data_IF_193511773115
#
_entry.id   IF_193511773115
#
_cell.length_a   1.000
_cell.length_b   1.000
_cell.length_c   1.000
_cell.angle_alpha   90.00
_cell.angle_beta   90.00
_cell.angle_gamma   90.00
#
_symmetry.space_group_name_H-M   'P 1'
#
loop_
_entity.id
_entity.type
_entity.pdbx_description
1 polymer ?
#
# COMPACT_ATOMS: atom_id res chain seq x y z
N UNK A 1 18.78 11.42 1.46
CA UNK A 1 18.30 10.77 0.12
C UNK A 1 17.64 8.95 -0.04
N UNK A 2 19.02 8.64 0.81
CA UNK A 2 18.76 7.08 1.52
C UNK A 2 17.78 6.24 1.77
N UNK A 3 16.98 7.07 2.77
CA UNK A 3 15.66 6.60 3.28
C UNK A 3 14.75 6.67 2.23
N UNK A 4 14.89 7.70 1.45
CA UNK A 4 13.75 7.29 0.13
C UNK A 4 13.79 6.02 -1.02
N UNK A 5 15.12 6.25 -0.64
CA UNK A 5 15.71 5.06 -1.67
C UNK A 5 15.33 3.65 -1.29
N UNK A 6 15.67 3.50 -0.33
CA UNK A 6 14.59 2.53 0.51
C UNK A 6 13.96 1.71 0.87
N UNK A 7 13.12 3.06 0.90
CA UNK A 7 11.77 2.57 1.23
C UNK A 7 10.74 2.76 -0.39
N UNK A 8 11.80 3.33 -1.13
CA UNK A 8 10.94 3.08 -2.65
C UNK A 8 11.30 1.50 -3.37
N UNK A 9 12.35 1.41 -2.91
CA UNK A 9 13.24 -0.20 -3.42
C UNK A 9 12.72 -1.29 -2.43
N UNK A 10 12.00 -1.18 -1.32
CA UNK A 10 11.40 -2.13 -0.53
C UNK A 10 9.87 -2.63 -0.67
N UNK A 11 9.25 -1.03 -1.09
CA UNK A 11 7.80 -1.02 -1.59
C UNK A 11 8.01 -1.77 -3.15
N UNK A 12 8.90 -1.11 -3.86
CA UNK A 12 8.99 -1.62 -5.35
C UNK A 12 9.30 -3.11 -5.73
N UNK A 13 9.91 -4.01 -4.80
CA UNK A 13 10.41 -5.37 -4.75
C UNK A 13 9.30 -5.62 -4.28
N UNK A 14 8.29 -5.08 -3.03
CA UNK A 14 6.94 -5.72 -2.46
C UNK A 14 5.93 -5.88 -3.87
N UNK A 15 5.94 -4.74 -4.24
CA UNK A 15 5.22 -5.13 -5.97
C UNK A 15 5.41 -5.76 -6.92
N UNK A 16 6.47 -5.57 -7.65
CA UNK A 16 7.31 -6.41 -8.52
C UNK A 16 6.92 -8.23 -8.19
N UNK A 17 6.83 -8.40 -6.90
CA UNK A 17 6.65 -9.80 -6.08
C UNK A 17 5.14 -9.99 -6.42
N UNK A 18 4.28 -9.14 -5.68
CA UNK A 18 3.03 -9.16 -6.16
C UNK A 18 2.51 -9.36 -7.73
N UNK A 19 3.31 -8.23 -8.44
CA UNK A 19 2.89 -8.72 -9.85
C UNK A 19 3.64 -10.10 -10.60
N UNK A 20 4.59 -10.90 -10.16
CA UNK A 20 4.99 -11.71 -10.60
C UNK A 20 4.18 -12.96 -9.69
N UNK A 21 3.34 -13.03 -8.92
CA UNK A 21 2.50 -14.00 -8.36
C UNK A 21 1.63 -13.54 -8.87
N UNK A 22 0.70 -12.53 -9.59
CA UNK A 22 -0.39 -12.56 -10.08
C UNK A 22 -0.18 -12.83 -11.64
N UNK A 23 0.97 -12.25 -12.82
CA UNK A 23 1.19 -12.89 -13.50
C UNK A 23 1.28 -14.51 -13.47
N UNK A 24 2.61 -14.57 -13.10
CA UNK A 24 3.00 -16.52 -12.71
C UNK A 24 1.46 -17.03 -12.26
N UNK A 25 0.36 -17.13 -10.81
CA UNK A 25 -0.61 -17.59 -11.41
C UNK A 25 -1.18 -17.64 -12.50
N UNK A 26 -1.61 -16.33 -13.11
CA UNK A 26 -2.28 -16.20 -14.06
C UNK A 26 -1.83 -17.43 -15.48
N UNK A 27 -0.86 -17.09 -15.92
CA UNK A 27 -0.25 -17.81 -16.37
C UNK A 27 -0.44 -19.62 -16.53
N UNK A 28 0.22 -19.94 -15.17
CA UNK A 28 -0.15 -21.42 -14.79
C UNK A 28 -1.11 -21.23 -15.32
N UNK A 29 -2.58 -20.97 -14.80
CA UNK A 29 -4.28 -21.52 -15.05
C UNK A 29 -4.40 -21.58 -16.33
N UNK A 30 -3.92 -20.55 -17.51
CA UNK A 30 -3.84 -20.64 -19.05
C UNK A 30 -3.07 -21.71 -19.46
N UNK A 31 -2.03 -22.29 -18.87
CA UNK A 31 -1.58 -23.00 -19.66
C UNK A 31 -1.91 -24.74 -19.57
N UNK A 32 -2.56 -24.66 -18.29
CA UNK A 32 -3.63 -26.09 -17.73
C UNK A 32 -4.67 -26.72 -18.36
N UNK A 33 -5.84 -25.13 -19.05
CA UNK A 33 -6.78 -25.67 -19.93
C UNK A 33 -7.23 -26.02 -21.39
N UNK A 34 -6.19 -25.71 -21.67
CA UNK A 34 -6.07 -25.96 -23.10
C UNK A 34 -5.86 -27.30 -23.83
N UNK A 35 -5.07 -28.38 -22.81
CA UNK A 35 -4.90 -29.24 -23.72
C UNK A 35 -5.62 -30.24 -23.43
N UNK A 36 -6.17 -30.57 -22.12
CA UNK A 36 -7.16 -31.49 -21.84
C UNK A 36 -8.48 -31.25 -22.15
N UNK A 37 -8.80 -29.93 -22.25
CA UNK A 37 -10.06 -29.70 -22.81
C UNK A 37 -10.01 -30.61 -24.09
N UNK A 38 -9.26 -30.09 -24.92
CA UNK A 38 -9.08 -30.76 -25.91
C UNK A 38 -9.22 -32.44 -26.22
N UNK A 39 -8.49 -33.35 -25.13
CA UNK A 39 -8.32 -34.52 -25.27
C UNK A 39 -9.91 -35.12 -24.99
N UNK A 40 -10.91 -34.30 -23.72
CA UNK A 40 -11.79 -34.64 -22.77
C UNK A 40 -13.18 -34.50 -24.27
N UNK A 41 -13.01 -33.33 -24.99
CA UNK A 41 -14.00 -33.64 -25.95
C UNK A 41 -13.94 -34.30 -27.12
N UNK A 42 -12.80 -34.66 -27.30
CA UNK A 42 -12.62 -35.37 -28.60
C UNK A 42 -12.98 -37.15 -28.61
N UNK A 43 -12.83 -37.27 -26.97
CA UNK A 43 -12.90 -38.32 -26.10
C UNK A 43 -14.78 -38.87 -26.15
N UNK A 44 -15.10 -37.44 -25.51
CA UNK A 44 -16.44 -37.46 -25.65
C UNK A 44 -17.50 -37.92 -26.87
N UNK A 45 -17.04 -36.49 -28.39
CA UNK A 45 -17.44 -37.46 -29.43
C UNK A 45 -17.05 -38.53 -29.89
N UNK A 46 -16.40 -39.15 -29.62
CA UNK A 46 -16.07 -40.58 -29.85
C UNK A 46 -16.89 -41.65 -29.21
N UNK A 47 -17.14 -41.75 -27.83
CA UNK A 47 -17.81 -42.08 -26.98
C UNK A 47 -19.66 -42.20 -27.40
N UNK A 48 -19.85 -40.38 -27.69
CA UNK A 48 -21.16 -40.75 -28.28
C UNK A 48 -21.45 -41.47 -29.66
N UNK A 49 -20.25 -41.02 -30.53
CA UNK A 49 -20.51 -41.66 -31.94
C UNK A 49 -20.62 -43.69 -31.75
N UNK A 50 -19.77 -44.05 -30.92
CA UNK A 50 -19.82 -45.46 -30.16
C UNK A 50 -21.11 -45.93 -29.84
N UNK A 51 -22.16 -45.03 -28.94
CA UNK A 51 -23.33 -45.12 -28.21
C UNK A 51 -24.53 -44.93 -29.39
N UNK A 52 -24.45 -44.15 -29.97
CA UNK A 52 -25.22 -43.66 -31.90
C UNK A 52 -25.09 -45.17 -32.72
N UNK A 53 -23.82 -45.60 -32.76
CA UNK A 53 -24.22 -46.33 -33.58
C UNK A 53 -24.54 -48.47 -32.90
N UNK A 54 -24.65 -48.18 -31.39
CA UNK A 54 -24.80 -49.53 -30.77
C UNK A 54 -26.46 -48.77 -30.71
N UNK A 55 -26.83 -47.82 -30.58
CA UNK A 55 -28.52 -47.73 -30.83
C UNK A 55 -29.04 -47.51 -32.26
N UNK A 56 -28.05 -47.33 -33.38
CA UNK A 56 -28.65 -47.81 -34.79
C UNK A 56 -28.43 -49.47 -35.26
N UNK A 57 -27.65 -50.31 -34.25
CA UNK A 57 -27.64 -51.73 -34.50
C UNK A 57 -28.72 -52.36 -33.20
N UNK A 58 -29.18 -51.74 -32.31
CA UNK A 58 -30.00 -51.88 -31.33
C UNK A 58 -31.42 -51.14 -32.30
N UNK A 59 -31.68 -50.43 -33.22
CA UNK A 59 -32.81 -50.57 -33.60
C UNK A 59 -33.74 -50.86 -35.11
N UNK A 60 -32.75 -51.91 -34.70
CA UNK A 60 -33.05 -52.71 -36.36
C UNK A 60 -33.87 -54.06 -36.02
N UNK A 61 -34.65 -53.51 -35.61
CA UNK A 61 -36.09 -54.36 -36.00
C UNK A 61 -36.43 -55.10 -37.12
N UNK A 62 -36.20 -56.16 -37.69
CA UNK A 62 -36.83 -56.54 -38.94
C UNK A 62 -38.26 -55.98 -39.25
N UNK A 63 -38.54 -55.22 -39.92
CA UNK A 63 -39.60 -54.63 -40.86
C UNK A 63 -40.01 -55.96 -40.61
N UNK A 64 -41.69 -56.37 -40.25
CA UNK A 64 -42.44 -57.28 -40.80
C UNK A 64 -42.94 -56.73 -42.41
N UNK A 65 -42.33 -56.95 -43.08
CA UNK A 65 -43.35 -57.15 -44.41
C UNK A 65 -43.24 -55.85 -45.37
N UNK A 66 -41.70 -55.31 -45.21
CA UNK A 66 -42.17 -53.62 -45.41
C UNK A 66 -41.06 -53.46 -46.77
N UNK A 67 -41.05 -52.91 -47.94
CA UNK A 67 -40.10 -52.62 -48.89
C UNK A 67 -38.75 -51.77 -48.56
N UNK A 68 -37.90 -52.44 -48.26
CA UNK A 68 -37.05 -51.53 -47.82
C UNK A 68 -35.88 -50.99 -49.16
N UNK A 69 -36.05 -49.56 -49.61
CA UNK A 69 -35.69 -48.94 -50.50
C UNK A 69 -34.64 -49.05 -50.43
N UNK A 70 -33.51 -49.62 -51.74
CA UNK A 70 -32.50 -49.66 -51.28
C UNK A 70 -31.34 -48.47 -50.98
N UNK A 71 -32.01 -47.40 -51.27
CA UNK A 71 -31.41 -45.76 -50.72
C UNK A 71 -31.34 -45.73 -49.30
N UNK A 72 -32.32 -46.48 -48.44
CA UNK A 72 -32.35 -45.91 -46.67
C UNK A 72 -31.49 -46.57 -46.68
N UNK A 73 -31.38 -48.13 -46.92
CA UNK A 73 -29.90 -49.07 -46.65
C UNK A 73 -28.33 -48.28 -46.78
N UNK A 74 -28.34 -48.00 -47.58
CA UNK A 74 -27.19 -47.24 -48.41
C UNK A 74 -27.04 -45.88 -47.50
N UNK A 75 -28.12 -45.12 -46.94
CA UNK A 75 -27.78 -43.88 -46.25
C UNK A 75 -27.56 -44.27 -45.16
N UNK A 76 -27.97 -45.24 -44.58
CA UNK A 76 -27.15 -46.17 -43.03
C UNK A 76 -26.15 -46.31 -42.72
N UNK A 77 -25.56 -47.11 -44.01
CA UNK A 77 -24.52 -47.49 -44.08
C UNK A 77 -23.58 -46.51 -43.84
N UNK A 78 -23.78 -45.12 -44.92
CA UNK A 78 -23.15 -44.75 -45.10
C UNK A 78 -22.92 -43.62 -43.58
N UNK A 79 -23.67 -43.50 -42.79
CA UNK A 79 -23.87 -42.65 -41.49
C UNK A 79 -23.42 -43.77 -40.62
N UNK A 80 -22.97 -44.78 -40.30
CA UNK A 80 -22.23 -45.72 -39.70
C UNK A 80 -20.93 -45.80 -40.16
N UNK A 81 -20.50 -45.31 -41.15
CA UNK A 81 -19.24 -45.64 -41.58
C UNK A 81 -18.51 -43.87 -41.07
N UNK A 82 -19.33 -43.02 -41.19
CA UNK A 82 -19.31 -41.80 -40.72
C UNK A 82 -18.75 -41.39 -39.60
N UNK A 83 -20.20 -41.97 -38.82
CA UNK A 83 -19.90 -42.43 -37.25
C UNK A 83 -18.61 -43.02 -36.82
N UNK A 84 -18.28 -44.12 -36.93
CA UNK A 84 -16.98 -45.15 -37.11
C UNK A 84 -16.09 -44.10 -37.61
N UNK A 85 -15.48 -43.51 -38.43
CA UNK A 85 -14.57 -42.67 -38.61
C UNK A 85 -14.32 -41.27 -37.63
N UNK A 86 -15.28 -40.86 -37.55
CA UNK A 86 -15.40 -40.05 -36.02
C UNK A 86 -15.17 -40.76 -34.95
N UNK A 87 -15.79 -41.68 -34.85
CA UNK A 87 -15.17 -42.40 -33.46
C UNK A 87 -13.77 -42.72 -33.18
N UNK A 88 -12.81 -42.54 -34.26
CA UNK A 88 -11.49 -43.60 -34.71
C UNK A 88 -10.71 -42.07 -34.83
N UNK A 89 -11.08 -41.03 -35.21
CA UNK A 89 -10.37 -39.71 -35.16
C UNK A 89 -9.86 -39.60 -33.93
N UNK A 90 -10.64 -39.50 -33.07
CA UNK A 90 -10.14 -38.96 -31.38
C UNK A 90 -9.17 -40.15 -31.07
N UNK A 91 -8.72 -41.43 -31.23
CA UNK A 91 -8.52 -42.36 -30.58
C UNK A 91 -7.11 -43.02 -31.07
N UNK A 92 -5.64 -43.00 -30.28
CA UNK A 92 -4.48 -44.01 -30.86
C UNK A 92 -4.06 -45.05 -30.77
N UNK A 93 -3.47 -46.14 -30.96
CA UNK A 93 -3.31 -47.52 -31.10
C UNK A 93 -3.40 -48.10 -31.73
N UNK A 94 -2.89 -49.70 -31.87
CA UNK A 94 -3.10 -50.80 -32.49
C UNK A 94 -4.13 -51.59 -32.58
N UNK A 95 -4.77 -51.61 -31.34
CA UNK A 95 -5.98 -52.06 -30.90
C UNK A 95 -7.12 -51.25 -31.51
N UNK A 96 -6.91 -49.95 -31.43
CA UNK A 96 -7.94 -49.15 -31.76
C UNK A 96 -8.44 -49.56 -33.45
N UNK A 97 -7.05 -49.81 -33.75
CA UNK A 97 -7.04 -49.87 -35.54
C UNK A 97 -7.61 -51.33 -36.33
N UNK A 98 -7.65 -52.41 -35.33
CA UNK A 98 -8.10 -53.06 -35.24
C UNK A 98 -9.49 -53.64 -34.93
N UNK A 99 -9.81 -53.10 -34.01
CA UNK A 99 -11.24 -52.71 -33.91
C UNK A 99 -12.00 -51.77 -34.61
N UNK A 100 -11.95 -51.08 -35.12
CA UNK A 100 -12.88 -50.57 -35.86
C UNK A 100 -12.85 -50.96 -37.51
N UNK A 101 -11.50 -51.39 -37.78
CA UNK A 101 -11.31 -52.45 -38.88
C UNK A 101 -12.68 -53.59 -38.39
N UNK A 102 -12.57 -54.05 -37.49
CA UNK A 102 -13.49 -55.20 -37.68
C UNK A 102 -14.81 -54.87 -37.27
N UNK A 103 -15.05 -53.48 -37.22
CA UNK A 103 -16.55 -52.99 -37.08
C UNK A 103 -16.75 -52.98 -38.53
N UNK A 104 -16.32 -52.02 -39.60
CA UNK A 104 -16.07 -51.92 -40.35
C UNK A 104 -16.27 -53.26 -41.63
N UNK A 105 -15.35 -54.18 -41.35
CA UNK A 105 -15.65 -55.52 -42.01
C UNK A 105 -17.31 -56.19 -41.49
N UNK A 106 -17.84 -56.34 -40.49
CA UNK A 106 -18.73 -56.92 -40.12
C UNK A 106 -19.87 -56.44 -39.77
N UNK A 107 -19.93 -54.75 -40.37
CA UNK A 107 -20.84 -53.84 -40.19
C UNK A 107 -22.33 -54.26 -41.11
N UNK A 108 -22.08 -54.66 -42.35
CA UNK A 108 -23.14 -54.96 -43.42
C UNK A 108 -23.72 -56.70 -42.91
N UNK A 109 -22.72 -57.96 -42.53
CA UNK A 109 -22.93 -58.84 -41.81
C UNK A 109 -24.01 -58.20 -40.57
N UNK A 110 -23.81 -57.57 -39.80
CA UNK A 110 -24.63 -57.34 -38.25
C UNK A 110 -25.47 -56.68 -38.80
N UNK A 111 -25.79 -55.67 -39.50
CA UNK A 111 -27.09 -55.65 -40.27
C UNK A 111 -27.62 -56.40 -41.34
N UNK A 112 -27.26 -57.07 -41.65
CA UNK A 112 -28.17 -58.26 -42.08
C UNK A 112 -28.83 -59.25 -41.53
N UNK A 113 -28.68 -59.07 -39.76
CA UNK A 113 -29.27 -59.96 -38.91
C UNK A 113 -28.06 -61.20 -38.43
N UNK A 114 -26.83 -61.22 -39.10
CA UNK A 114 -25.96 -62.49 -38.87
C UNK A 114 -25.23 -62.28 -37.40
N UNK A 115 -25.24 -63.00 -36.34
CA UNK A 115 -25.07 -63.17 -34.79
C UNK A 115 -23.92 -63.05 -34.87
N UNK A 116 -23.25 -63.76 -35.92
CA UNK A 116 -21.64 -63.86 -35.61
C UNK A 116 -21.45 -62.15 -35.68
N UNK A 117 -21.42 -61.59 -37.05
CA UNK A 117 -21.41 -60.35 -37.15
C UNK A 117 -21.33 -59.41 -36.17
N UNK A 118 -22.32 -59.67 -35.86
CA UNK A 118 -23.08 -58.60 -34.34
C UNK A 118 -22.30 -58.64 -33.79
N UNK A 119 -21.99 -60.05 -33.11
CA UNK A 119 -20.74 -60.20 -31.91
C UNK A 119 -19.62 -59.30 -31.99
N UNK A 120 -19.11 -59.34 -33.77
CA UNK A 120 -17.84 -58.75 -33.84
C UNK A 120 -17.99 -57.30 -33.76
N UNK A 121 -18.95 -56.88 -34.38
CA UNK A 121 -19.18 -55.71 -34.65
C UNK A 121 -19.67 -54.89 -32.79
N UNK A 122 -20.18 -55.45 -31.77
CA UNK A 122 -20.42 -55.24 -30.88
C UNK A 122 -19.26 -54.86 -30.02
N UNK A 123 -18.24 -55.96 -29.63
CA UNK A 123 -16.70 -56.09 -29.20
C UNK A 123 -15.82 -55.23 -29.98
N UNK A 124 -16.12 -54.92 -30.98
CA UNK A 124 -15.21 -53.84 -31.72
C UNK A 124 -15.47 -52.07 -30.63
N UNK A 125 -17.00 -52.15 -31.48
CA UNK A 125 -17.64 -51.16 -30.60
C UNK A 125 -17.19 -51.11 -28.90
N UNK A 126 -17.49 -51.71 -28.01
CA UNK A 126 -16.66 -52.25 -26.66
C UNK A 126 -15.26 -51.54 -26.42
N UNK A 127 -14.90 -52.04 -27.26
CA UNK A 127 -13.00 -51.75 -27.45
C UNK A 127 -12.69 -50.40 -27.53
N UNK A 128 -13.05 -49.74 -28.33
CA UNK A 128 -13.63 -48.12 -28.99
C UNK A 128 -13.67 -47.57 -27.87
N UNK A 129 -15.15 -47.94 -27.30
CA UNK A 129 -15.47 -47.10 -25.88
C UNK A 129 -14.86 -47.44 -24.61
N UNK A 130 -13.45 -48.07 -24.56
CA UNK A 130 -12.48 -48.73 -23.29
C UNK A 130 -11.30 -48.19 -23.58
N UNK A 131 -11.07 -47.86 -25.03
CA UNK A 131 -10.16 -46.90 -25.54
C UNK A 131 -10.27 -45.28 -25.12
N UNK A 132 -11.16 -45.07 -25.36
CA UNK A 132 -12.02 -43.58 -25.07
C UNK A 132 -12.03 -43.26 -23.80
N UNK A 133 -12.60 -44.18 -22.56
CA UNK A 133 -12.63 -44.02 -21.50
C UNK A 133 -11.39 -43.70 -20.29
N UNK A 134 -10.06 -44.91 -21.02
CA UNK A 134 -9.06 -45.07 -20.48
C UNK A 134 -8.11 -43.78 -21.00
N UNK A 135 -8.33 -43.10 -22.25
CA UNK A 135 -7.97 -41.80 -22.46
C UNK A 135 -8.58 -40.81 -21.46
N UNK A 136 -9.85 -40.64 -21.17
CA UNK A 136 -10.20 -39.85 -20.44
C UNK A 136 -9.58 -39.51 -19.02
N UNK A 137 -9.53 -40.84 -18.60
CA UNK A 137 -8.81 -41.20 -17.48
C UNK A 137 -7.53 -41.13 -16.85
N UNK A 138 -6.63 -40.90 -18.41
CA UNK A 138 -5.38 -40.86 -17.79
C UNK A 138 -5.30 -38.96 -18.37
N UNK A 139 -6.26 -38.34 -18.93
CA UNK A 139 -6.12 -37.36 -19.35
C UNK A 139 -6.16 -36.05 -17.64
N UNK A 140 -7.23 -37.02 -17.15
CA UNK A 140 -7.99 -36.28 -15.66
C UNK A 140 -6.98 -36.49 -14.59
N UNK A 141 -6.06 -37.96 -14.65
CA UNK A 141 -4.85 -38.25 -13.87
C UNK A 141 -3.70 -36.56 -14.35
N UNK A 142 -3.60 -36.49 -15.24
CA UNK A 142 -2.38 -35.31 -15.63
C UNK A 142 -3.26 -34.05 -15.66
N UNK A 143 -4.30 -33.88 -15.70
CA UNK A 143 -4.59 -32.87 -15.18
C UNK A 143 -4.86 -32.54 -13.76
N UNK A 144 -4.76 -33.50 -12.76
CA UNK A 144 -4.94 -33.61 -11.39
C UNK A 144 -3.34 -33.54 -10.95
N UNK A 145 -2.51 -33.83 -11.61
CA UNK A 145 -1.33 -33.98 -11.31
C UNK A 145 -0.40 -32.50 -11.62
N UNK A 146 -1.03 -31.58 -12.79
CA UNK A 146 -0.74 -30.88 -13.07
C UNK A 146 -1.50 -29.51 -12.08
N UNK A 147 -2.51 -29.91 -11.75
CA UNK A 147 -2.92 -28.94 -10.80
C UNK A 147 -2.35 -28.94 -9.62
N UNK A 148 -1.93 -29.99 -8.90
CA UNK A 148 -1.46 -30.07 -7.39
C UNK A 148 -0.15 -29.99 -7.95
N UNK A 149 0.96 -29.80 -8.70
CA UNK A 149 2.01 -29.11 -9.28
C UNK A 149 1.88 -27.33 -9.04
N UNK A 150 0.58 -27.11 -9.51
CA UNK A 150 0.37 -25.74 -9.91
C UNK A 150 -0.07 -24.83 -8.57
N UNK A 151 -0.68 -25.81 -7.63
CA UNK A 151 -1.10 -25.41 -5.95
C UNK A 151 0.38 -25.10 -5.52
N UNK A 152 1.02 -26.07 -5.43
CA UNK A 152 2.33 -26.28 -5.14
C UNK A 152 3.00 -24.71 -5.27
N UNK A 153 3.21 -24.52 -6.46
CA UNK A 153 4.01 -22.99 -6.79
C UNK A 153 3.30 -22.13 -6.67
N UNK A 154 1.84 -22.09 -6.32
CA UNK A 154 1.33 -20.75 -5.66
C UNK A 154 1.31 -20.74 -4.41
N UNK A 155 1.24 -21.53 -3.64
CA UNK A 155 1.94 -21.89 -2.31
C UNK A 155 3.03 -21.17 -1.95
N UNK A 156 4.27 -22.04 -2.81
CA UNK A 156 5.85 -21.40 -2.54
C UNK A 156 5.59 -19.97 -3.13
N UNK A 157 5.08 -19.38 -4.03
CA UNK A 157 5.22 -17.90 -4.12
C UNK A 157 4.28 -17.39 -3.26
N UNK A 158 3.23 -17.48 -2.59
CA UNK A 158 2.80 -16.61 -1.62
C UNK A 158 3.42 -16.73 -0.43
N UNK A 159 4.25 -17.85 0.09
CA UNK A 159 5.05 -17.71 1.03
C UNK A 159 6.27 -16.91 1.35
N UNK A 160 6.82 -16.90 -0.30
CA UNK A 160 7.80 -16.08 -0.51
C UNK A 160 7.84 -14.78 -0.28
N UNK A 161 6.27 -14.17 -1.09
CA UNK A 161 5.72 -12.97 -0.77
C UNK A 161 5.25 -12.70 0.81
N UNK A 162 4.88 -13.40 1.47
CA UNK A 162 4.97 -13.18 2.94
C UNK A 162 6.35 -12.80 3.66
N UNK A 163 6.92 -13.81 3.25
CA UNK A 163 8.51 -13.57 3.76
C UNK A 163 8.89 -11.99 3.87
N UNK A 164 9.10 -11.85 2.23
CA UNK A 164 9.61 -10.36 1.93
C UNK A 164 8.50 -9.25 2.33
N UNK A 165 7.13 -9.41 2.43
CA UNK A 165 6.41 -8.26 3.71
C UNK A 165 6.86 -8.46 4.74
N UNK A 166 7.11 -9.85 5.59
CA UNK A 166 7.41 -9.60 6.69
C UNK A 166 8.80 -8.65 6.70
N UNK A 167 9.73 -8.82 6.23
CA UNK A 167 11.05 -8.10 5.46
C UNK A 167 10.90 -6.65 5.77
N UNK A 168 10.20 -6.46 5.09
CA UNK A 168 9.75 -4.74 4.40
C UNK A 168 9.47 -4.48 5.98
N UNK A 169 8.45 -4.79 6.33
CA UNK A 169 7.66 -4.52 7.72
C UNK A 169 8.38 -4.31 8.57
N UNK A 170 9.42 -5.28 9.09
CA UNK A 170 10.71 -5.46 10.15
C UNK A 170 11.19 -4.25 9.94
N UNK A 171 11.80 -4.23 8.42
CA UNK A 171 12.79 -2.61 8.17
C UNK A 171 11.65 -1.22 8.33
N UNK A 172 10.21 -1.36 8.08
CA UNK A 172 9.52 -0.03 8.20
C UNK A 172 10.01 0.16 9.88
N UNK A 173 9.64 -0.85 10.70
CA UNK A 173 9.21 -0.39 12.19
C UNK A 173 10.90 -0.03 12.55
N UNK A 174 11.98 -0.78 12.39
CA UNK A 174 12.87 -0.18 12.85
C UNK A 174 13.22 1.26 12.22
N UNK A 175 13.30 1.60 11.19
CA UNK A 175 13.53 2.91 10.43
C UNK A 175 12.81 3.83 10.54
N UNK A 176 11.52 3.81 10.98
CA UNK A 176 10.52 4.79 10.89
C UNK A 176 9.57 5.01 11.89
N UNK A 177 9.20 3.95 12.62
CA UNK A 177 8.07 3.83 13.68
C UNK A 177 9.18 3.76 15.01
N UNK A 178 9.97 3.18 15.05
CA UNK A 178 11.41 3.65 16.72
C UNK A 178 11.97 4.57 16.41
N UNK A 179 12.18 5.51 15.54
CA UNK A 179 12.95 6.87 15.40
C UNK A 179 11.36 7.82 15.30
N UNK A 180 10.14 7.48 15.48
CA UNK A 180 9.14 8.39 15.37
C UNK A 180 8.89 8.09 16.35
N UNK A 181 8.32 7.22 17.16
CA UNK A 181 8.11 7.12 19.01
C UNK A 181 9.01 7.73 19.82
N UNK A 182 10.68 7.54 19.75
CA UNK A 182 11.72 8.30 20.26
C UNK A 182 11.32 9.77 19.91
N UNK A 183 11.04 9.98 18.92
CA UNK A 183 10.50 11.64 18.76
C UNK A 183 9.40 12.17 19.67
N UNK A 184 8.47 11.70 19.21
CA UNK A 184 7.36 12.22 20.27
C UNK A 184 7.48 12.11 21.63
N UNK A 185 8.41 10.75 22.33
CA UNK A 185 8.71 11.05 23.40
C UNK A 185 9.54 11.80 24.37
N UNK A 186 10.40 12.00 23.26
CA UNK A 186 11.79 13.00 23.63
C UNK A 186 10.95 14.47 23.84
N UNK A 187 10.15 15.10 22.73
CA UNK A 187 9.12 16.00 22.45
C UNK A 187 7.89 16.44 23.73
N UNK A 188 7.55 15.26 24.14
CA UNK A 188 6.37 14.77 25.27
C UNK A 188 7.53 15.50 26.78
N UNK A 189 8.66 14.58 26.93
CA UNK A 189 9.47 14.93 28.41
C UNK A 189 9.39 16.43 28.08
N UNK A 190 10.28 17.30 27.39
CA UNK A 190 10.49 18.32 27.05
C UNK A 190 9.39 19.30 27.38
N UNK A 191 8.27 19.06 26.63
CA UNK A 191 7.17 20.01 27.12
C UNK A 191 6.47 19.83 28.63
N UNK A 192 7.12 18.79 29.35
CA UNK A 192 7.03 18.25 30.96
C UNK A 192 8.49 18.97 31.54
N UNK A 193 9.15 19.41 31.00
CA UNK A 193 10.04 20.44 31.42
C UNK A 193 11.38 19.37 32.00
N UNK A 194 11.55 18.40 31.36
CA UNK A 194 12.40 17.30 31.18
C UNK A 194 13.38 17.81 30.55
N UNK A 195 14.28 19.14 30.16
CA UNK A 195 15.40 19.40 29.01
C UNK A 195 16.34 18.81 28.79
N UNK A 196 16.36 17.80 29.67
CA UNK A 196 18.22 16.80 29.42
C UNK A 196 17.37 15.52 28.71
N UNK A 197 16.12 15.15 28.60
CA UNK A 197 16.13 14.27 27.04
C UNK A 197 16.97 14.15 26.21
N UNK A 198 17.51 13.02 25.46
CA UNK A 198 17.95 13.51 24.29
C UNK A 198 17.56 12.14 23.56
N UNK A 199 17.48 12.95 21.97
CA UNK A 199 16.93 11.18 21.35
C UNK A 199 18.67 10.51 20.44
N UNK A 200 18.83 9.40 20.55
CA UNK A 200 19.54 8.72 19.86
C UNK A 200 19.45 8.71 18.44
N UNK A 201 20.98 9.44 17.94
CA UNK A 201 20.96 9.54 16.30
C UNK A 201 21.67 8.50 15.44
N UNK A 202 22.06 7.25 16.45
CA UNK A 202 22.83 6.32 15.78
C UNK A 202 21.82 5.12 15.10
N UNK A 203 20.67 5.05 14.90
CA UNK A 203 19.94 4.12 15.13
C UNK A 203 18.99 4.77 13.82
N UNK A 204 18.99 6.05 14.02
CA UNK A 204 17.72 6.68 12.76
C UNK A 204 17.95 6.56 11.67
N UNK A 205 17.43 6.34 10.57
CA UNK A 205 17.45 6.73 9.35
C UNK A 205 17.96 8.54 8.84
N UNK A 206 18.91 8.60 7.90
CA UNK A 206 19.59 9.45 7.55
C UNK A 206 18.80 11.14 7.91
N UNK A 207 17.60 11.13 7.17
CA UNK A 207 16.70 12.05 7.60
C UNK A 207 15.95 12.52 8.36
N UNK A 208 15.87 11.57 9.60
CA UNK A 208 15.24 11.28 11.12
C UNK A 208 16.46 11.77 11.50
N UNK A 209 17.57 11.29 11.82
CA UNK A 209 18.73 11.39 12.14
C UNK A 209 19.44 13.30 12.36
N UNK A 210 19.10 13.77 11.31
CA UNK A 210 19.09 15.16 11.07
C UNK A 210 18.27 16.08 12.14
N UNK A 211 16.85 15.81 12.16
CA UNK A 211 15.66 16.11 13.08
C UNK A 211 16.11 15.52 14.17
N UNK A 212 15.87 14.62 14.64
CA UNK A 212 16.63 14.35 15.78
C UNK A 212 18.13 15.44 16.41
N UNK A 213 19.15 15.40 15.52
CA UNK A 213 20.22 16.33 16.35
C UNK A 213 19.64 17.69 16.39
N UNK A 214 19.16 18.53 15.01
CA UNK A 214 18.79 19.55 15.30
C UNK A 214 17.61 19.95 16.27
N UNK A 215 16.96 18.52 16.81
CA UNK A 215 16.03 19.06 17.82
C UNK A 215 16.98 18.78 19.73
N UNK A 216 18.22 18.22 19.36
CA UNK A 216 18.73 18.08 20.58
C UNK A 216 19.58 19.45 21.03
N UNK A 217 20.09 19.87 19.62
CA UNK A 217 20.88 21.40 19.45
C UNK A 217 20.09 22.09 20.20
N UNK A 218 18.02 22.09 19.84
CA UNK A 218 17.31 23.46 20.23
C UNK A 218 17.25 23.49 21.78
N UNK A 219 17.12 21.74 22.11
CA UNK A 219 16.82 21.04 23.40
C UNK A 219 18.33 21.66 24.04
N UNK A 220 19.40 21.11 23.95
CA UNK A 220 20.66 22.18 24.46
C UNK A 220 21.01 23.84 24.13
N UNK A 221 20.39 24.51 23.41
CA UNK A 221 20.00 25.69 23.68
C UNK A 221 18.98 26.15 24.71
N UNK A 222 18.00 25.35 25.15
CA UNK A 222 17.06 25.78 25.66
C UNK A 222 17.72 25.48 27.16
N UNK A 223 18.46 24.38 27.46
CA UNK A 223 18.87 24.04 29.08
C UNK A 223 20.43 24.48 28.95
N UNK A 224 21.17 25.11 28.10
CA UNK A 224 22.26 25.65 28.22
C UNK A 224 21.91 27.50 28.98
N UNK A 225 22.60 27.15 30.03
CA UNK A 225 22.65 28.52 30.77
C UNK A 225 22.87 29.39 30.42
N UNK A 226 21.34 30.19 29.90
CA UNK A 226 22.23 32.08 29.42
C UNK A 226 23.21 32.54 30.64
N UNK A 227 24.13 32.81 30.04
CA UNK A 227 25.37 33.27 31.44
C UNK A 227 24.88 33.60 32.12
N UNK A 228 24.93 33.04 33.33
CA UNK A 228 24.89 33.48 34.60
C UNK A 228 25.45 34.23 35.13
N UNK A 229 25.79 35.32 35.06
CA UNK A 229 25.46 36.29 36.38
C UNK A 229 24.05 37.45 35.67
N UNK A 230 24.29 38.03 34.53
CA UNK A 230 23.78 39.29 34.21
C UNK A 230 21.95 39.07 33.77
N UNK A 231 21.56 37.94 33.02
CA UNK A 231 19.98 37.71 32.79
C UNK A 231 19.02 37.16 33.92
N UNK A 232 19.82 36.56 35.10
CA UNK A 232 18.89 36.42 36.20
C UNK A 232 18.62 37.58 37.05
N UNK A 233 19.95 38.56 37.37
CA UNK A 233 19.82 39.83 37.93
C UNK A 233 18.91 40.53 37.42
N UNK A 234 19.48 40.56 35.66
CA UNK A 234 18.29 41.45 34.75
C UNK A 234 16.96 41.39 34.80
N UNK A 235 16.38 40.08 34.69
CA UNK A 235 15.74 39.60 34.43
C UNK A 235 14.34 40.19 36.10
N UNK A 236 15.39 39.27 37.25
CA UNK A 236 14.31 39.86 38.38
C UNK A 236 14.30 41.18 38.62
N UNK A 237 15.67 42.04 38.53
CA UNK A 237 15.50 43.76 38.38
C UNK A 237 14.63 44.18 37.48
N UNK A 238 14.45 43.14 36.37
CA UNK A 238 13.20 44.06 35.56
C UNK A 238 11.64 43.87 35.95
N UNK A 239 11.65 42.56 36.60
CA UNK A 239 10.71 42.64 37.41
C UNK A 239 10.41 43.79 38.81
N UNK A 240 11.08 43.83 39.20
CA UNK A 240 11.60 44.52 40.57
C UNK A 240 11.39 46.22 40.00
N UNK A 241 11.76 46.53 39.13
CA UNK A 241 11.83 47.92 38.63
C UNK A 241 10.05 48.21 37.74
N UNK A 242 9.77 46.92 37.25
CA UNK A 242 8.40 47.16 37.21
C UNK A 242 7.39 47.15 38.21
N UNK A 243 7.55 46.16 39.54
CA UNK A 243 6.69 46.86 40.08
C UNK A 243 6.62 48.12 41.06
N UNK A 244 8.07 48.32 41.44
CA UNK A 244 8.43 50.04 41.91
C UNK A 244 8.29 50.89 40.99
N UNK A 245 7.85 50.73 39.74
CA UNK A 245 6.92 52.03 38.68
C UNK A 245 5.77 52.06 39.21
N UNK A 246 5.11 50.73 39.06
CA UNK A 246 3.81 50.32 39.21
C UNK A 246 3.11 50.95 40.34
N UNK A 247 3.81 51.21 41.11
CA UNK A 247 3.39 51.93 42.63
C UNK A 247 3.42 53.18 43.14
N UNK A 248 4.26 54.15 42.14
CA UNK A 248 4.29 55.47 41.90
C UNK A 248 2.92 55.87 41.34
N UNK A 249 1.86 57.20 42.07
CA UNK A 249 0.59 57.51 41.32
C UNK A 249 1.23 58.48 40.32
N UNK A 250 2.39 59.36 39.86
CA UNK A 250 2.87 59.87 38.81
C UNK A 250 3.05 59.05 37.43
N UNK A 251 3.15 59.07 36.50
CA UNK A 251 3.19 58.70 34.55
C UNK A 251 4.57 58.63 34.65
N UNK A 252 5.37 57.13 35.36
CA UNK A 252 6.71 56.88 34.84
C UNK A 252 6.90 55.94 33.70
N UNK A 253 7.48 56.49 33.00
CA UNK A 253 8.04 55.07 31.86
C UNK A 253 9.88 55.23 32.08
N UNK A 254 10.47 54.12 31.82
CA UNK A 254 11.62 53.87 31.50
C UNK A 254 12.07 53.56 30.27
N UNK A 255 13.27 54.48 30.10
CA UNK A 255 13.35 54.38 28.21
C UNK A 255 15.14 53.95 28.02
N UNK A 256 15.28 53.28 27.36
CA UNK A 256 16.54 52.97 26.80
C UNK A 256 17.50 54.67 26.48
N UNK A 257 19.00 54.04 25.92
CA UNK A 257 19.64 54.92 25.00
C UNK A 257 19.41 54.97 24.10
N UNK A 258 18.38 54.33 23.16
CA UNK A 258 17.79 54.93 21.86
C UNK A 258 16.26 55.31 22.10
N UNK A 259 15.97 55.62 23.02
CA UNK A 259 14.27 56.22 23.58
C UNK A 259 13.36 55.02 23.31
N UNK A 260 13.53 53.90 23.29
CA UNK A 260 12.49 52.55 23.44
C UNK A 260 12.39 52.49 24.37
N UNK A 261 10.99 52.57 24.54
CA UNK A 261 10.51 52.34 26.03
C UNK A 261 10.49 50.49 26.79
N UNK A 262 11.02 50.64 27.74
CA UNK A 262 11.47 49.23 28.18
C UNK A 262 10.58 49.29 29.03
N UNK A 263 9.81 50.23 30.44
CA UNK A 263 9.22 49.87 31.01
C UNK A 263 8.14 51.01 31.28
N UNK A 264 6.72 51.00 31.36
CA UNK A 264 5.49 52.03 31.66
C UNK A 264 4.77 51.57 32.49
N UNK A 265 4.57 52.34 33.74
CA UNK A 265 3.42 52.16 34.61
C UNK A 265 1.90 52.39 34.15
N UNK A 266 0.73 52.25 34.88
CA UNK A 266 -0.53 52.57 33.92
C UNK A 266 -1.00 53.87 33.61
N UNK A 267 -0.60 54.56 34.78
CA UNK A 267 -1.16 56.43 34.45
C UNK A 267 0.02 56.56 32.69
N UNK A 268 1.27 56.07 32.90
CA UNK A 268 1.94 56.42 31.61
C UNK A 268 1.38 54.84 30.41
N UNK A 269 1.00 54.80 30.66
CA UNK A 269 0.78 53.73 29.57
C UNK A 269 -0.71 54.17 29.36
N UNK A 270 -1.54 54.71 30.13
CA UNK A 270 -2.89 55.31 29.27
C UNK A 270 -2.87 57.22 28.58
N UNK A 271 -1.27 57.66 29.24
CA UNK A 271 -1.04 59.07 28.58
C UNK A 271 -0.41 58.40 27.18
N UNK A 272 0.11 57.59 27.00
CA UNK A 272 1.06 57.13 25.67
C UNK A 272 -0.41 56.01 24.68
N UNK A 273 -1.07 56.47 24.79
CA UNK A 273 -2.21 55.87 24.19
C UNK A 273 -2.89 56.95 23.76
N UNK A 274 -3.04 58.48 24.51
CA UNK A 274 -4.24 59.20 23.86
C UNK A 274 -3.20 59.93 22.68
N UNK A 275 -4.01 61.24 22.05
CA UNK A 275 -3.19 61.79 20.92
C UNK A 275 -2.34 62.53 21.04
N UNK A 276 -1.43 62.70 22.53
CA UNK A 276 -0.53 63.25 23.05
C UNK A 276 1.13 62.31 22.92
N UNK A 277 0.29 60.83 23.10
CA UNK A 277 1.47 59.94 22.90
C UNK A 277 2.58 59.69 21.94
N UNK A 278 2.09 60.50 20.25
CA UNK A 278 2.90 60.70 19.23
C UNK A 278 3.91 61.58 20.00
N UNK A 279 3.90 62.55 20.50
CA UNK A 279 4.68 64.20 20.84
C UNK A 279 5.28 63.64 22.12
N UNK A 280 4.86 62.73 23.35
CA UNK A 280 5.94 62.40 24.20
C UNK A 280 6.81 61.48 23.83
N UNK A 281 6.05 60.01 22.88
CA UNK A 281 7.38 59.32 22.18
C UNK A 281 8.53 60.04 21.32
N UNK A 282 7.95 61.21 20.74
CA UNK A 282 9.09 62.18 20.22
C UNK A 282 10.16 62.47 20.90
N UNK A 283 9.33 62.80 21.90
CA UNK A 283 10.30 63.36 23.09
C UNK A 283 11.10 63.13 23.70
N UNK A 284 10.73 61.76 24.54
CA UNK A 284 11.75 60.70 24.52
C UNK A 284 12.64 60.26 23.42
N UNK A 285 12.22 60.15 22.44
CA UNK A 285 13.17 59.76 21.77
C UNK A 285 14.76 60.97 21.33
N UNK A 286 14.46 61.97 21.78
CA UNK A 286 14.78 63.30 22.13
C UNK A 286 15.56 63.62 23.43
N UNK A 287 15.33 62.86 24.27
CA UNK A 287 15.90 62.71 25.73
C UNK A 287 17.61 63.12 25.87
N UNK A 288 18.49 62.48 24.78
CA UNK A 288 19.73 63.07 24.28
C UNK A 288 20.17 63.81 24.31
N UNK A 289 19.39 65.05 23.83
CA UNK A 289 19.73 66.41 23.15
C UNK A 289 19.89 67.35 24.18
N UNK A 290 19.38 67.27 25.12
CA UNK A 290 19.07 68.07 26.64
C UNK A 290 18.47 69.11 26.09
N UNK A 291 17.34 68.91 25.30
CA UNK A 291 16.37 69.86 25.12
C UNK A 291 15.24 69.70 26.21
N UNK A 292 14.67 71.07 27.25
CA UNK A 292 13.38 70.63 27.74
C UNK A 292 12.44 70.56 26.83
N UNK A 293 11.54 69.38 26.94
CA UNK A 293 10.10 68.75 26.35
C UNK A 293 9.17 69.63 27.32
N UNK A 294 7.95 69.94 27.37
CA UNK A 294 6.70 70.18 28.36
C UNK A 294 6.04 68.87 28.74
N UNK A 295 6.14 67.79 27.51
CA UNK A 295 5.73 66.95 27.86
C UNK A 295 6.25 65.89 29.12
N UNK A 296 7.72 65.87 29.52
CA UNK A 296 8.29 65.88 30.26
C UNK A 296 9.18 66.48 31.88
N UNK A 297 8.26 65.73 33.08
CA UNK A 297 8.76 66.88 33.82
C UNK A 297 9.64 66.44 34.24
N UNK A 298 10.07 65.35 34.60
CA UNK A 298 11.85 65.02 35.02
C UNK A 298 12.03 63.85 34.47
N UNK A 299 13.24 63.90 34.07
CA UNK A 299 14.06 62.86 33.67
C UNK A 299 15.59 62.71 34.30
N UNK A 300 15.57 61.28 34.83
CA UNK A 300 16.86 60.96 35.57
C UNK A 300 17.49 59.77 35.71
N UNK A 301 18.98 59.87 34.95
CA UNK A 301 19.88 58.80 34.42
C UNK A 301 19.84 58.08 35.46
N UNK A 302 19.57 56.90 35.06
CA UNK A 302 19.56 55.90 36.18
C UNK A 302 21.35 55.30 36.24
N UNK A 303 22.05 55.83 37.32
CA UNK A 303 23.88 55.41 36.80
C UNK A 303 24.18 54.07 37.15
N UNK A 304 25.20 54.02 36.60
CA UNK A 304 25.63 52.50 35.93
C UNK A 304 24.72 51.89 34.74
N UNK A 305 23.86 52.44 34.30
CA UNK A 305 22.55 52.03 33.28
C UNK A 305 22.00 52.70 32.23
N UNK A 306 22.42 52.06 30.97
CA UNK A 306 21.73 52.67 29.64
C UNK A 306 20.19 53.38 29.55
N UNK A 307 19.80 53.36 30.79
CA UNK A 307 18.13 53.72 31.28
C UNK A 307 18.25 55.04 32.19
N UNK A 308 17.23 55.57 31.68
CA UNK A 308 16.01 56.83 32.18
C UNK A 308 15.03 56.86 32.58
N UNK A 309 14.80 57.08 33.54
CA UNK A 309 13.58 57.16 34.46
C UNK A 309 13.05 58.32 34.18
N UNK A 310 11.81 58.41 33.41
CA UNK A 310 11.25 60.05 33.04
C UNK A 310 9.62 59.90 33.40
N UNK A 311 9.46 60.87 33.97
CA UNK A 311 8.04 61.30 34.65
C UNK A 311 7.46 62.23 33.40
N UNK A 312 6.21 61.61 33.18
CA UNK A 312 5.71 62.56 32.12
C UNK A 312 4.98 63.79 33.00
N UNK A 313 4.75 64.85 32.29
CA UNK A 313 3.90 66.27 32.95
C UNK A 313 2.27 65.28 32.75
N UNK A 314 1.33 65.10 33.84
CA UNK A 314 -0.03 65.20 34.11
C UNK A 314 -0.45 66.18 32.58
N UNK A 315 -1.90 65.65 32.67
CA UNK A 315 -2.44 66.53 31.43
C UNK A 315 -2.79 67.68 31.80
N UNK A 316 -2.97 68.05 33.15
CA UNK A 316 -3.77 69.05 33.39
C UNK A 316 -2.63 70.41 33.70
N UNK A 317 -1.37 70.29 33.34
CA UNK A 317 -0.24 70.96 33.51
C UNK A 317 0.05 71.99 31.88
N UNK A 318 -0.76 71.59 31.40
CA UNK A 318 -0.92 72.16 29.18
C UNK A 318 -1.45 72.89 29.04
N UNK A 319 -2.24 74.10 30.00
CA UNK A 319 -3.47 74.97 29.70
C UNK A 319 -2.88 76.18 30.22
#
# INVERSE_FOLDING_TARGET
MESKRDLTLGLGALIAILLVIAFGATGLFIRMAPAIHRIVEKNDSALAATEKMLVMLASQREPAGGDRTTQAVAERDRRFVAMLDEARAGLEGPAVDAAAQQVREHAAGAFAGDAEARVAVVGGLETLASASRDAMRESDRRAGRLGAAGAWAGALLGFAGFVVGLLVFGRIRKRLLEPLDELHRVVLAAAKGDSRVRCRTSEASKGFALVMRSLNEVLDHAAAPSGTDDAVTQGSLRYLVRELIDQRPEPVVVVDDRGGIEAANREALELLRTERGGTIRAALRRLKAEAPSPDIAHATKIEGSGLWLCVLAPESAAA
#
